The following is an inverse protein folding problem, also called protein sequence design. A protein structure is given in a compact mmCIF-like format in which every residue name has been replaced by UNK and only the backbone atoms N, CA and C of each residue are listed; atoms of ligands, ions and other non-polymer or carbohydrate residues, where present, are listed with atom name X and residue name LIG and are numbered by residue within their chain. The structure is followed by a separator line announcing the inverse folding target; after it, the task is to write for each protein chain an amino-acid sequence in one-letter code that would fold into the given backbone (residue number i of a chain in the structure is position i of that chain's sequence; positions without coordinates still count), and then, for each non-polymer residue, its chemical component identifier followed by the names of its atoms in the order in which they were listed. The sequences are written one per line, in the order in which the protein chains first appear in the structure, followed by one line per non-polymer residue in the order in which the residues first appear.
data_IF_067393010205
#
_entry.id   IF_067393010205
#
_cell.length_a   1.000
_cell.length_b   1.000
_cell.length_c   1.000
_cell.angle_alpha   90.00
_cell.angle_beta   90.00
_cell.angle_gamma   90.00
#
_symmetry.space_group_name_H-M   'P 1'
#
loop_
_entity.id
_entity.type
_entity.pdbx_description
1 polymer ?
#
# COMPACT_ATOMS: atom_id res chain seq x y z
N UNK A 1 21.75 -15.26 -8.00
CA UNK A 1 20.81 -15.09 -6.44
C UNK A 1 21.67 -15.24 -5.25
N UNK A 2 22.19 -14.34 -4.37
CA UNK A 2 23.15 -14.36 -3.30
C UNK A 2 22.63 -15.10 -2.51
N UNK A 3 23.71 -16.10 -2.03
CA UNK A 3 23.42 -17.20 -1.01
C UNK A 3 24.46 -16.85 0.99
N UNK A 4 23.30 -16.43 1.65
CA UNK A 4 23.82 -15.82 2.26
C UNK A 4 23.59 -17.32 3.44
N UNK A 5 24.89 -17.17 4.27
CA UNK A 5 25.39 -18.24 5.36
C UNK A 5 24.28 -18.19 6.08
N UNK A 6 24.07 -17.20 6.54
CA UNK A 6 22.38 -16.91 7.98
C UNK A 6 21.87 -17.70 7.50
N UNK A 7 20.96 -17.66 6.16
CA UNK A 7 20.17 -18.46 5.14
C UNK A 7 20.12 -19.83 5.26
N UNK A 8 21.25 -20.22 4.77
CA UNK A 8 21.96 -21.74 4.35
C UNK A 8 21.57 -22.31 6.10
N UNK A 9 22.24 -21.97 7.19
CA UNK A 9 22.55 -22.44 8.48
C UNK A 9 21.06 -22.14 9.62
N UNK A 10 20.51 -21.00 9.27
CA UNK A 10 19.35 -20.66 10.21
C UNK A 10 20.02 -20.08 11.72
N UNK A 11 21.15 -19.07 11.32
CA UNK A 11 21.70 -19.02 12.42
C UNK A 11 21.70 -16.68 11.97
N UNK A 12 21.35 -16.29 13.50
CA UNK A 12 21.32 -15.25 13.67
C UNK A 12 22.63 -14.29 14.01
N UNK A 13 23.69 -14.87 14.56
CA UNK A 13 25.13 -14.87 14.49
C UNK A 13 26.27 -15.48 13.59
N UNK A 14 26.30 -14.48 12.63
CA UNK A 14 27.98 -15.02 11.92
C UNK A 14 28.82 -13.48 12.06
N UNK A 15 30.05 -13.93 12.26
CA UNK A 15 31.20 -12.89 11.46
C UNK A 15 31.73 -13.60 10.47
N UNK A 16 32.10 -12.78 9.09
CA UNK A 16 32.88 -13.01 8.22
C UNK A 16 33.97 -13.91 8.73
N UNK A 17 34.52 -14.86 8.20
CA UNK A 17 36.16 -15.51 8.49
C UNK A 17 35.81 -16.48 9.93
N UNK A 18 34.79 -16.55 10.94
CA UNK A 18 34.23 -17.45 11.78
C UNK A 18 33.71 -18.77 10.81
N UNK A 19 34.13 -19.67 11.82
CA UNK A 19 33.81 -21.03 12.00
C UNK A 19 31.75 -21.21 12.27
N UNK A 20 31.79 -22.10 10.73
CA UNK A 20 30.07 -22.46 10.69
C UNK A 20 29.84 -24.25 11.24
N UNK A 21 31.10 -24.85 10.30
CA UNK A 21 30.54 -25.66 10.26
C UNK A 21 31.91 -26.68 11.39
N UNK A 22 31.17 -27.50 12.75
CA UNK A 22 32.39 -27.51 13.54
C UNK A 22 31.37 -27.79 15.16
N UNK A 23 32.07 -28.70 15.80
CA UNK A 23 31.55 -28.83 16.92
C UNK A 23 31.30 -27.63 17.90
N UNK A 24 30.10 -27.88 18.63
CA UNK A 24 29.37 -26.46 19.59
C UNK A 24 30.55 -25.75 20.14
N UNK A 25 31.98 -26.56 20.97
CA UNK A 25 32.97 -26.08 21.53
C UNK A 25 33.96 -25.65 20.55
N UNK A 26 34.17 -26.47 19.23
CA UNK A 26 35.41 -25.52 18.54
C UNK A 26 34.68 -23.79 18.27
N UNK A 27 33.65 -23.82 17.70
CA UNK A 27 32.72 -22.62 17.20
C UNK A 27 33.14 -21.75 17.84
N UNK A 28 32.57 -21.80 19.34
CA UNK A 28 32.68 -20.94 20.55
C UNK A 28 33.80 -20.47 20.67
N UNK A 29 35.14 -21.30 20.98
CA UNK A 29 36.49 -21.27 21.07
C UNK A 29 36.78 -20.79 19.59
N UNK A 30 36.71 -20.33 18.68
CA UNK A 30 37.07 -19.65 17.89
C UNK A 30 36.93 -18.17 17.70
N UNK A 31 34.97 -18.24 17.66
CA UNK A 31 34.62 -16.67 18.49
C UNK A 31 35.32 -16.05 19.68
N UNK A 32 35.52 -16.34 20.19
CA UNK A 32 36.48 -16.20 21.59
C UNK A 32 37.43 -15.37 20.70
N UNK A 33 38.39 -16.27 20.24
CA UNK A 33 39.61 -16.00 19.91
C UNK A 33 39.45 -14.60 19.01
N UNK A 34 38.50 -14.52 17.65
CA UNK A 34 38.34 -13.53 17.01
C UNK A 34 38.15 -12.30 17.62
N UNK A 35 37.30 -12.48 18.76
CA UNK A 35 36.89 -11.35 19.84
C UNK A 35 38.42 -10.69 20.16
N UNK A 36 39.13 -11.57 21.06
CA UNK A 36 40.76 -11.38 21.26
C UNK A 36 41.68 -10.69 20.31
N UNK A 37 41.47 -11.24 18.53
CA UNK A 37 42.20 -10.68 17.82
C UNK A 37 43.12 -11.41 17.37
N UNK A 38 43.35 -12.97 17.71
CA UNK A 38 44.12 -13.68 17.71
C UNK A 38 43.92 -15.00 16.97
N UNK A 39 43.76 -14.65 15.72
CA UNK A 39 43.73 -15.83 14.58
C UNK A 39 44.60 -15.82 13.87
N UNK A 40 45.20 -16.72 12.93
CA UNK A 40 46.33 -16.27 12.06
C UNK A 40 46.25 -16.67 10.41
N UNK A 41 46.76 -16.45 9.31
CA UNK A 41 47.59 -16.71 8.27
C UNK A 41 47.02 -17.37 6.87
N UNK A 42 45.94 -16.20 6.25
CA UNK A 42 45.52 -16.67 4.91
C UNK A 42 45.34 -15.19 4.55
N UNK A 43 46.29 -14.22 3.98
CA UNK A 43 46.04 -12.76 3.77
C UNK A 43 45.60 -13.25 2.04
N UNK A 44 43.96 -13.27 2.01
CA UNK A 44 43.43 -12.86 0.77
C UNK A 44 42.75 -11.21 1.01
N UNK A 45 43.48 -10.60 0.21
CA UNK A 45 43.98 -9.05 0.35
C UNK A 45 42.42 -8.64 -0.31
N UNK A 46 41.60 -8.63 0.39
CA UNK A 46 40.42 -8.04 0.30
C UNK A 46 40.38 -6.48 0.83
N UNK A 47 40.37 -5.57 0.06
CA UNK A 47 40.71 -4.20 -0.09
C UNK A 47 39.16 -4.08 0.79
N UNK A 48 39.30 -4.38 1.84
CA UNK A 48 37.89 -3.60 2.64
C UNK A 48 38.26 -3.87 4.17
N UNK A 49 38.85 -2.26 4.60
CA UNK A 49 38.82 -2.04 6.06
C UNK A 49 37.67 -1.63 6.79
N UNK A 50 37.35 -2.40 7.39
CA UNK A 50 36.09 -2.82 8.27
C UNK A 50 36.73 -2.12 9.51
N UNK A 51 36.07 -0.80 9.70
CA UNK A 51 36.82 0.07 11.41
C UNK A 51 35.52 -0.22 12.31
N UNK A 52 34.27 -0.90 12.65
CA UNK A 52 33.14 -1.36 13.21
C UNK A 52 32.39 -1.88 12.24
N UNK A 53 31.99 -3.25 13.33
CA UNK A 53 31.29 -4.38 12.81
C UNK A 53 29.50 -3.81 13.57
N UNK A 54 28.60 -3.27 12.84
CA UNK A 54 27.71 -2.89 13.25
C UNK A 54 26.57 -4.55 13.39
N UNK A 55 25.53 -5.32 13.95
CA UNK A 55 24.90 -5.72 14.55
C UNK A 55 23.62 -5.71 13.64
N UNK A 56 23.54 -6.16 12.81
CA UNK A 56 22.34 -6.21 11.98
C UNK A 56 20.87 -7.26 11.89
N UNK A 57 20.51 -7.82 12.86
CA UNK A 57 19.57 -8.60 12.56
C UNK A 57 18.54 -8.64 11.70
N UNK A 58 18.88 -9.52 10.80
CA UNK A 58 18.39 -10.31 9.33
C UNK A 58 17.44 -10.65 9.45
N UNK A 59 16.88 -11.02 10.48
CA UNK A 59 16.08 -12.38 10.53
C UNK A 59 15.24 -12.78 11.97
N UNK A 60 15.28 -12.19 12.51
CA UNK A 60 13.94 -12.41 13.78
C UNK A 60 13.01 -11.71 13.93
N UNK A 61 12.71 -10.52 13.38
CA UNK A 61 11.03 -10.18 13.38
C UNK A 61 10.23 -10.37 12.38
N UNK A 62 10.55 -11.22 11.57
CA UNK A 62 9.79 -12.62 10.35
C UNK A 62 9.21 -12.90 11.12
N UNK A 63 9.61 -13.59 12.52
CA UNK A 63 8.89 -14.39 13.31
C UNK A 63 8.28 -13.65 13.97
N UNK A 64 8.47 -12.40 14.51
CA UNK A 64 8.08 -11.88 16.02
C UNK A 64 6.69 -11.16 14.96
N UNK A 65 6.77 -10.84 13.94
CA UNK A 65 5.59 -10.28 13.34
C UNK A 65 4.65 -11.17 12.75
N UNK A 66 4.85 -12.25 12.61
CA UNK A 66 3.43 -13.54 11.93
C UNK A 66 2.48 -13.33 12.08
N UNK A 67 2.30 -12.75 13.71
CA UNK A 67 0.46 -12.81 14.66
C UNK A 67 1.08 -11.30 14.83
N UNK A 68 1.83 -10.48 14.11
CA UNK A 68 1.27 -9.11 14.15
C UNK A 68 0.87 -8.36 12.72
N UNK A 69 0.06 -7.40 12.62
CA UNK A 69 -0.96 -6.78 11.76
C UNK A 69 -0.07 -5.62 11.45
N UNK A 70 0.01 -5.78 10.17
CA UNK A 70 1.10 -3.77 9.57
C UNK A 70 0.08 -3.19 9.54
N UNK A 71 0.81 -1.49 9.48
CA UNK A 71 0.27 -0.51 9.12
C UNK A 71 -0.88 -0.33 8.13
N UNK A 72 -0.02 -0.98 7.20
CA UNK A 72 -1.36 -0.97 5.57
C UNK A 72 -2.98 -1.79 6.24
N UNK A 73 -2.44 -3.37 7.10
CA UNK A 73 -3.97 -3.94 7.45
C UNK A 73 -4.38 -3.28 8.48
N UNK A 74 -3.65 -2.05 9.46
CA UNK A 74 -4.75 -1.56 9.97
C UNK A 74 -5.31 -0.40 9.77
N UNK A 75 -5.30 0.38 8.46
CA UNK A 75 -6.02 0.91 7.33
C UNK A 75 -7.21 0.32 7.18
N UNK A 76 -7.23 -1.03 6.72
CA UNK A 76 -8.40 -1.62 5.94
C UNK A 76 -9.25 -1.93 7.47
N UNK A 77 -8.81 -2.39 8.29
CA UNK A 77 -9.69 -2.91 9.60
C UNK A 77 -10.30 -1.95 9.85
N UNK A 78 -10.10 -0.48 9.97
CA UNK A 78 -10.38 1.07 10.81
C UNK A 78 -10.86 1.63 9.46
N UNK A 79 -11.99 2.44 9.39
CA UNK A 79 -12.82 3.06 8.44
C UNK A 79 -11.90 4.54 8.43
N UNK A 80 -10.83 4.77 8.47
CA UNK A 80 -9.78 5.51 8.22
C UNK A 80 -8.55 5.58 7.22
N UNK A 81 -8.29 7.14 6.83
CA UNK A 81 -7.07 7.23 5.83
C UNK A 81 -6.17 7.01 6.12
N UNK A 82 -4.84 6.31 5.12
CA UNK A 82 -3.33 5.92 5.87
C UNK A 82 -2.28 7.36 6.72
N UNK A 83 -3.30 8.52 5.81
CA UNK A 83 -2.22 9.71 6.61
C UNK A 83 -2.81 10.21 7.45
N UNK A 84 -4.18 9.76 7.91
CA UNK A 84 -4.49 9.96 9.88
C UNK A 84 -4.30 9.07 10.53
N UNK A 85 -3.70 7.92 10.29
CA UNK A 85 -2.76 7.07 11.20
C UNK A 85 -1.39 7.27 11.03
N UNK A 86 -0.94 7.60 10.20
CA UNK A 86 0.59 7.97 10.29
C UNK A 86 0.57 9.06 11.11
N UNK A 87 -0.34 10.17 10.50
CA UNK A 87 -0.36 11.61 11.55
C UNK A 87 -0.29 11.41 13.23
N UNK A 88 -0.82 10.61 13.45
CA UNK A 88 -0.98 9.99 15.08
C UNK A 88 0.03 9.05 15.49
N UNK A 89 1.02 8.28 14.56
CA UNK A 89 1.56 7.59 15.05
C UNK A 89 3.28 8.82 15.27
N UNK A 90 3.33 9.41 14.35
CA UNK A 90 4.37 10.62 14.36
C UNK A 90 4.06 12.13 15.52
N UNK A 91 2.53 11.72 16.04
CA UNK A 91 2.07 12.61 17.35
C UNK A 91 2.37 11.77 18.46
N UNK A 92 2.63 10.41 18.42
CA UNK A 92 2.73 9.69 19.56
C UNK A 92 0.95 9.33 19.87
N UNK A 93 0.32 9.46 19.44
CA UNK A 93 -1.06 9.07 19.71
C UNK A 93 -1.14 7.53 19.69
N UNK A 94 -0.65 7.01 18.44
CA UNK A 94 -0.81 5.89 18.30
C UNK A 94 0.81 5.11 18.86
N UNK A 95 1.18 4.49 19.27
CA UNK A 95 2.49 3.06 19.34
C UNK A 95 2.00 2.02 18.76
N UNK A 96 2.92 1.74 17.88
CA UNK A 96 2.94 0.37 17.43
C UNK A 96 3.66 -0.93 18.39
N UNK A 97 2.76 -1.68 18.65
CA UNK A 97 3.90 -2.96 19.19
C UNK A 97 4.96 -3.24 18.48
N UNK A 98 5.49 -3.08 17.51
CA UNK A 98 6.67 -3.44 17.33
C UNK A 98 6.84 -2.18 15.81
N UNK A 99 8.21 -1.86 16.11
CA UNK A 99 9.29 -0.89 14.93
C UNK A 99 10.22 -1.66 14.36
N UNK A 100 9.81 -1.75 13.35
CA UNK A 100 11.38 -2.24 12.49
C UNK A 100 11.44 -0.86 11.76
N UNK A 101 12.81 -0.70 12.10
CA UNK A 101 13.35 0.05 11.32
C UNK A 101 14.05 -0.14 10.21
N UNK A 102 14.34 0.53 8.74
CA UNK A 102 14.91 0.22 7.92
C UNK A 102 15.37 1.38 7.12
N UNK A 103 16.62 1.55 5.96
CA UNK A 103 17.26 2.57 5.97
C UNK A 103 16.68 3.44 5.48
N UNK A 104 15.81 3.20 5.16
CA UNK A 104 14.83 4.97 3.96
C UNK A 104 13.16 4.59 4.81
N UNK A 105 13.06 3.67 5.16
CA UNK A 105 11.42 3.53 6.23
C UNK A 105 11.68 3.17 7.35
N UNK A 106 10.40 3.47 8.39
CA UNK A 106 9.91 2.45 9.50
C UNK A 106 8.68 1.44 8.98
N UNK A 107 8.86 0.30 9.61
CA UNK A 107 7.30 -0.90 9.47
C UNK A 107 6.88 -0.45 10.77
N UNK A 108 5.88 -0.47 10.64
CA UNK A 108 4.71 -0.27 12.27
C UNK A 108 3.74 -1.71 11.82
N UNK A 109 4.16 -2.50 13.22
CA UNK A 109 3.03 -3.43 13.55
C UNK A 109 2.04 -3.24 14.65
N UNK A 110 1.14 -3.71 14.56
CA UNK A 110 0.05 -3.82 15.38
C UNK A 110 -0.57 -5.51 15.97
N UNK A 111 -1.02 -5.74 17.60
CA UNK A 111 -1.79 -6.54 18.15
C UNK A 111 -2.68 -6.08 17.64
N UNK A 112 -3.80 -7.16 17.42
CA UNK A 112 -5.25 -7.12 17.23
C UNK A 112 -6.11 -6.35 18.19
N UNK A 113 -5.18 -6.48 19.58
CA UNK A 113 -5.80 -5.72 21.23
C UNK A 113 -5.87 -4.11 20.95
N UNK A 114 -4.50 -3.86 20.44
CA UNK A 114 -4.04 -2.77 19.97
C UNK A 114 -5.11 -1.87 19.15
N UNK A 115 -5.27 -2.64 17.93
CA UNK A 115 -6.53 -1.90 16.96
C UNK A 115 -8.04 -1.54 17.75
N UNK A 116 -7.71 -2.91 18.32
CA UNK A 116 -9.48 -2.63 19.32
C UNK A 116 -9.37 -1.38 19.94
N UNK A 117 -8.30 -1.19 21.04
CA UNK A 117 -8.20 -0.04 21.74
C UNK A 117 -7.99 1.02 21.19
N UNK A 118 -7.43 0.95 19.98
CA UNK A 118 -6.99 2.59 19.11
C UNK A 118 -8.37 2.84 18.55
N UNK A 119 -9.39 1.70 17.44
CA UNK A 119 -10.59 2.14 17.12
C UNK A 119 -11.76 2.74 18.28
N UNK A 120 -12.02 1.81 19.84
CA UNK A 120 -12.61 2.57 20.34
C UNK A 120 -11.62 4.02 21.12
N UNK A 121 -10.56 4.09 21.23
CA UNK A 121 -10.58 5.81 22.12
C UNK A 121 -10.90 6.62 20.69
N UNK A 122 -10.43 6.39 19.23
CA UNK A 122 -10.47 7.20 18.50
C UNK A 122 -11.76 7.26 17.75
N UNK A 123 -12.80 6.46 18.46
CA UNK A 123 -14.67 6.37 18.00
C UNK A 123 -14.58 5.76 16.60
N UNK A 124 -13.56 4.88 16.28
CA UNK A 124 -13.65 4.29 14.33
C UNK A 124 -13.87 3.04 14.86
N UNK A 125 -14.93 3.12 13.69
CA UNK A 125 -15.65 1.88 13.32
C UNK A 125 -14.69 0.92 12.74
N UNK A 126 -14.29 -0.47 13.38
CA UNK A 126 -14.26 -1.43 12.40
C UNK A 126 -15.12 -2.03 11.37
N UNK A 127 -14.34 -2.28 10.12
CA UNK A 127 -14.57 -2.84 8.78
C UNK A 127 -14.57 -4.62 8.95
N UNK A 128 -16.15 -4.63 8.72
CA UNK A 128 -16.15 -6.25 8.70
C UNK A 128 -16.78 -6.60 7.52
N UNK A 129 -16.83 -7.59 6.63
CA UNK A 129 -17.60 -8.49 5.88
C UNK A 129 -19.32 -7.27 5.57
N UNK A 130 -19.52 -7.62 6.85
CA UNK A 130 -21.18 -7.28 7.08
C UNK A 130 -21.05 -6.07 6.46
N UNK A 131 -20.76 -4.89 7.13
CA UNK A 131 -20.65 -3.21 6.97
C UNK A 131 -20.12 -2.65 6.01
N UNK A 132 -19.22 -3.79 4.88
CA UNK A 132 -17.89 -2.80 3.82
C UNK A 132 -18.91 -2.31 3.13
N UNK A 133 -19.91 -2.54 2.49
CA UNK A 133 -20.40 -2.19 1.38
C UNK A 133 -21.23 -0.39 2.02
N UNK A 134 -21.80 -0.63 3.32
CA UNK A 134 -22.29 0.58 3.78
C UNK A 134 -21.05 1.64 3.75
N UNK A 135 -19.80 1.22 4.74
CA UNK A 135 -19.16 2.16 4.72
C UNK A 135 -18.16 2.40 2.74
N UNK A 136 -18.34 1.54 1.96
CA UNK A 136 -18.14 2.20 0.23
C UNK A 136 -19.39 3.03 0.18
N UNK A 137 -20.24 3.15 0.15
CA UNK A 137 -21.22 3.86 0.24
C UNK A 137 -20.90 4.98 0.50
N UNK A 138 -20.64 5.34 2.19
CA UNK A 138 -20.54 6.25 2.45
C UNK A 138 -19.41 6.95 2.38
N UNK A 139 -18.71 6.43 1.52
CA UNK A 139 -16.78 6.97 1.66
C UNK A 139 -17.07 7.71 0.08
N UNK A 140 -18.64 6.75 -0.83
CA UNK A 140 -18.62 8.03 -2.39
C UNK A 140 -19.09 8.83 -1.76
N UNK A 141 -20.61 9.22 -1.29
CA UNK A 141 -21.06 9.89 -0.75
C UNK A 141 -20.57 11.29 -0.52
N UNK A 142 -19.55 10.92 0.30
CA UNK A 142 -18.43 11.85 0.83
C UNK A 142 -17.84 12.56 -0.28
N UNK A 143 -16.76 11.65 -1.00
CA UNK A 143 -16.05 11.62 -2.10
C UNK A 143 -15.27 13.09 -1.78
N UNK A 144 -14.49 13.37 -1.16
CA UNK A 144 -13.56 14.42 -1.18
C UNK A 144 -12.18 14.26 -2.39
N UNK A 145 -12.59 15.29 -3.36
CA UNK A 145 -11.81 15.51 -4.84
C UNK A 145 -11.15 16.36 -4.62
N UNK A 146 -9.54 16.05 -4.99
CA UNK A 146 -8.74 16.89 -5.26
C UNK A 146 -8.45 17.30 -7.08
N UNK A 147 -8.88 16.28 -7.53
CA UNK A 147 -9.20 16.04 -8.78
C UNK A 147 -10.68 15.58 -9.18
N UNK A 148 -10.80 15.63 -10.45
CA UNK A 148 -12.42 14.82 -11.03
C UNK A 148 -11.95 13.05 -10.91
N UNK A 149 -11.08 12.66 -10.47
CA UNK A 149 -10.70 11.04 -11.37
C UNK A 149 -11.34 9.92 -10.15
N UNK A 150 -11.77 10.58 -8.76
CA UNK A 150 -12.27 9.93 -8.20
C UNK A 150 -13.75 9.11 -8.90
N UNK A 151 -14.90 9.69 -9.14
CA UNK A 151 -15.73 10.03 -9.72
C UNK A 151 -15.45 9.23 -11.38
N UNK A 152 -14.66 9.83 -12.04
CA UNK A 152 -14.43 8.93 -13.34
C UNK A 152 -14.01 7.41 -13.49
N UNK A 153 -12.94 7.16 -12.25
CA UNK A 153 -12.89 5.42 -12.08
C UNK A 153 -14.06 4.84 -11.81
N UNK A 154 -14.44 5.32 -11.15
CA UNK A 154 -15.78 4.46 -10.48
C UNK A 154 -16.65 4.24 -11.53
N UNK A 155 -17.06 5.32 -12.15
CA UNK A 155 -18.27 5.23 -13.70
C UNK A 155 -17.30 4.23 -14.58
N UNK A 156 -16.48 4.14 -14.54
CA UNK A 156 -15.27 3.39 -15.83
C UNK A 156 -15.63 2.10 -15.32
N UNK A 157 -15.40 1.91 -13.45
CA UNK A 157 -15.47 0.59 -13.06
C UNK A 157 -16.63 -0.19 -12.77
N UNK A 158 -17.68 0.52 -13.16
CA UNK A 158 -19.49 0.16 -12.68
C UNK A 158 -20.22 -0.22 -13.81
N UNK A 159 -19.31 0.82 -15.43
CA UNK A 159 -19.83 0.44 -16.87
C UNK A 159 -19.09 -0.78 -17.58
N UNK A 160 -17.76 -1.28 -17.25
CA UNK A 160 -17.02 -2.06 -17.53
C UNK A 160 -17.26 -3.30 -16.56
N UNK A 161 -17.20 -3.60 -15.25
CA UNK A 161 -17.36 -4.65 -14.60
C UNK A 161 -17.85 -5.89 -14.84
N UNK A 162 -17.69 -7.05 -14.87
CA UNK A 162 -18.37 -7.93 -15.12
C UNK A 162 -19.04 -8.49 -14.29
N UNK A 163 -19.77 -9.87 -14.23
CA UNK A 163 -21.13 -10.45 -13.40
C UNK A 163 -19.56 -10.26 -12.09
N UNK A 164 -18.32 -10.96 -11.78
CA UNK A 164 -17.78 -11.13 -10.67
C UNK A 164 -17.27 -9.85 -10.31
N UNK A 165 -17.66 -8.31 -10.99
CA UNK A 165 -16.48 -7.13 -10.72
C UNK A 165 -15.59 -6.93 -10.61
N UNK A 166 -14.93 -7.86 -11.98
CA UNK A 166 -13.69 -7.34 -13.03
C UNK A 166 -13.88 -6.58 -13.86
N UNK A 167 -12.99 -5.61 -13.91
CA UNK A 167 -12.73 -4.30 -14.98
C UNK A 167 -11.47 -4.48 -15.69
N UNK A 168 -11.55 -5.14 -17.14
CA UNK A 168 -10.09 -4.94 -17.86
C UNK A 168 -9.30 -3.31 -17.31
N UNK A 169 -7.92 -3.49 -17.46
CA UNK A 169 -7.54 -2.29 -16.72
C UNK A 169 -7.33 -1.13 -18.39
N UNK A 170 -7.09 -1.94 -19.50
CA UNK A 170 -6.92 -0.81 -20.91
C UNK A 170 -8.42 -0.35 -20.98
N UNK A 171 -9.44 -0.76 -20.51
CA UNK A 171 -10.82 -0.38 -20.43
C UNK A 171 -11.00 1.00 -19.64
N UNK A 172 -10.54 0.57 -18.69
CA UNK A 172 -10.46 2.15 -17.88
C UNK A 172 -9.60 3.14 -18.13
N UNK A 173 -8.41 2.74 -18.78
CA UNK A 173 -7.59 4.00 -19.48
C UNK A 173 -8.49 4.61 -20.85
N UNK A 174 -8.84 3.42 -21.65
CA UNK A 174 -9.92 4.11 -22.75
C UNK A 174 -10.98 4.89 -22.07
N UNK A 175 -11.55 4.74 -21.12
CA UNK A 175 -12.58 5.36 -20.44
C UNK A 175 -11.89 6.73 -19.56
N UNK A 176 -10.86 6.54 -19.46
CA UNK A 176 -10.14 7.62 -19.01
C UNK A 176 -9.55 9.00 -19.70
N UNK A 177 -9.21 8.31 -21.12
CA UNK A 177 -8.95 9.16 -22.26
C UNK A 177 -10.10 9.20 -22.95
N UNK A 178 -10.78 8.89 -23.33
CA UNK A 178 -12.41 9.01 -23.81
C UNK A 178 -12.65 10.44 -23.28
N UNK A 179 -13.20 10.58 -21.94
CA UNK A 179 -13.94 11.35 -20.96
C UNK A 179 -13.17 12.39 -21.10
N UNK A 180 -11.52 13.07 -21.08
CA UNK A 180 -11.06 14.08 -20.81
C UNK A 180 -11.30 14.84 -22.36
N UNK A 181 -10.82 13.71 -23.34
CA UNK A 181 -10.70 14.17 -24.79
C UNK A 181 -12.11 14.84 -24.77
N UNK A 182 -13.30 14.05 -24.83
CA UNK A 182 -14.63 14.48 -24.77
C UNK A 182 -14.84 16.50 -24.69
N UNK A 183 -14.31 16.50 -23.16
CA UNK A 183 -14.39 17.91 -22.73
C UNK A 183 -13.41 18.77 -23.30
N UNK A 184 -12.26 18.52 -23.55
CA UNK A 184 -11.50 18.81 -24.37
C UNK A 184 -12.49 19.42 -26.25
N UNK A 185 -12.86 18.16 -26.79
CA UNK A 185 -13.15 18.76 -28.17
C UNK A 185 -14.45 19.69 -27.34
N UNK A 186 -15.43 19.69 -26.43
CA UNK A 186 -16.47 20.39 -26.48
C UNK A 186 -15.73 21.52 -26.06
N UNK A 187 -14.19 22.19 -25.57
CA UNK A 187 -14.07 23.71 -25.09
C UNK A 187 -14.61 23.45 -23.89
N UNK A 188 -14.80 22.77 -23.37
CA UNK A 188 -14.57 22.60 -21.55
C UNK A 188 -13.22 23.12 -20.67
N UNK A 189 -13.14 23.22 -19.46
CA UNK A 189 -12.10 22.77 -18.72
C UNK A 189 -11.93 21.04 -18.62
N UNK A 190 -10.76 20.86 -18.67
CA UNK A 190 -10.54 19.41 -18.88
C UNK A 190 -10.04 19.15 -17.34
N UNK A 191 -9.31 19.84 -17.11
CA UNK A 191 -8.81 19.49 -15.20
C UNK A 191 -7.70 20.37 -15.01
N UNK A 192 -7.48 20.52 -13.92
CA UNK A 192 -6.28 21.50 -13.65
C UNK A 192 -5.20 21.28 -14.37
N UNK A 193 -4.23 22.19 -14.50
CA UNK A 193 -3.37 22.68 -15.30
C UNK A 193 -2.13 21.46 -14.90
N UNK A 194 -2.01 21.13 -13.80
CA UNK A 194 -0.88 19.77 -13.96
C UNK A 194 -1.24 18.27 -14.33
N UNK A 195 -2.54 18.47 -14.73
CA UNK A 195 -2.92 17.21 -14.81
C UNK A 195 -2.44 16.84 -16.22
N UNK A 196 -2.16 15.10 -16.39
CA UNK A 196 -1.43 14.74 -17.40
C UNK A 196 -2.40 14.68 -18.50
N UNK A 197 -4.16 14.95 -18.30
CA UNK A 197 -4.94 15.19 -19.28
C UNK A 197 -5.03 16.78 -19.86
N UNK A 198 -4.28 17.38 -19.24
CA UNK A 198 -3.98 18.88 -20.20
C UNK A 198 -2.71 18.96 -21.11
N UNK A 199 -1.97 18.01 -20.85
CA UNK A 199 -0.56 17.82 -21.93
C UNK A 199 -1.46 17.95 -23.49
N UNK A 200 -0.35 18.80 -23.86
CA UNK A 200 -0.68 18.38 -25.79
C UNK A 200 0.01 16.90 -26.20
N UNK A 201 0.67 15.89 -25.46
CA UNK A 201 0.24 14.52 -26.03
C UNK A 201 0.79 13.73 -24.38
N UNK A 202 0.41 12.79 -24.15
CA UNK A 202 0.99 11.74 -23.31
C UNK A 202 0.88 10.57 -23.40
N UNK A 203 1.24 9.56 -22.96
CA UNK A 203 1.06 7.90 -23.52
C UNK A 203 0.24 7.26 -22.09
N UNK A 204 -0.12 5.99 -23.28
CA UNK A 204 -1.27 5.22 -22.31
C UNK A 204 -0.55 4.68 -21.23
N UNK A 205 0.62 4.46 -21.09
CA UNK A 205 0.98 4.26 -20.09
C UNK A 205 1.55 5.39 -18.63
N UNK A 206 1.65 6.39 -18.99
CA UNK A 206 1.37 7.19 -18.54
C UNK A 206 0.04 7.72 -17.35
N UNK A 207 -1.04 7.23 -18.53
CA UNK A 207 -2.35 7.46 -17.77
C UNK A 207 -2.53 6.50 -17.12
N UNK A 208 -2.35 5.08 -17.13
CA UNK A 208 -2.31 3.97 -16.22
C UNK A 208 -1.67 4.07 -14.97
N UNK A 209 -0.53 4.70 -14.95
CA UNK A 209 -0.01 5.36 -14.01
C UNK A 209 -0.42 5.76 -13.24
N UNK A 210 -1.18 7.24 -13.69
CA UNK A 210 -1.62 7.97 -12.75
C UNK A 210 -3.02 7.79 -11.99
N UNK A 211 -3.86 6.60 -13.26
CA UNK A 211 -4.55 6.17 -12.46
C UNK A 211 -4.70 5.41 -11.40
N UNK A 212 -3.56 4.33 -11.34
CA UNK A 212 -3.11 3.53 -10.16
C UNK A 212 -2.70 4.42 -8.61
N UNK A 213 -1.88 5.41 -9.45
CA UNK A 213 -1.38 6.02 -7.79
C UNK A 213 -2.74 7.26 -7.78
N UNK A 214 -3.51 7.55 -8.09
CA UNK A 214 -4.28 8.35 -8.27
C UNK A 214 -5.42 8.40 -9.24
N UNK A 215 -7.05 7.70 -8.78
CA UNK A 215 -7.50 7.46 -7.62
C UNK A 215 -7.36 6.13 -7.29
N UNK A 216 -7.04 5.02 -7.72
CA UNK A 216 -7.37 3.90 -7.41
C UNK A 216 -6.36 3.10 -6.08
N UNK A 217 -4.98 4.16 -5.57
CA UNK A 217 -4.15 3.74 -4.62
C UNK A 217 -5.90 3.68 -3.58
N UNK A 218 -6.51 4.94 -3.96
CA UNK A 218 -7.35 5.50 -2.39
C UNK A 218 -8.49 4.22 -2.20
N UNK A 219 -8.83 4.18 -3.28
CA UNK A 219 -9.95 2.72 -2.84
C UNK A 219 -9.41 1.42 -2.82
N UNK A 220 -8.15 1.61 -3.29
CA UNK A 220 -7.32 -0.35 -2.51
C UNK A 220 -6.97 0.32 -1.13
N UNK A 221 -6.24 1.47 -0.87
CA UNK A 221 -6.28 1.79 0.68
C UNK A 221 -7.42 0.70 1.64
N UNK A 222 -8.16 1.50 1.21
CA UNK A 222 -9.32 1.17 2.30
C UNK A 222 -10.03 -0.28 2.07
N UNK A 223 -9.63 -1.17 1.01
CA UNK A 223 -9.84 -2.16 -0.06
C UNK A 223 -11.34 -2.41 -0.31
N UNK A 224 -11.80 -1.03 -0.66
CA UNK A 224 -12.94 -1.18 -1.94
C UNK A 224 -12.95 -1.94 -3.24
N UNK A 225 -11.46 -1.80 -3.55
CA UNK A 225 -10.81 -2.14 -5.12
C UNK A 225 -9.81 -2.85 -4.85
N UNK A 226 -8.93 -3.78 -5.69
CA UNK A 226 -8.07 -4.53 -5.47
C UNK A 226 -7.67 -5.21 -6.65
N UNK A 227 -5.90 -4.88 -6.48
CA UNK A 227 -5.43 -5.53 -8.27
C UNK A 227 -5.95 -7.22 -7.96
N UNK A 228 -6.94 -7.95 -9.47
CA UNK A 228 -6.63 -9.36 -9.53
C UNK A 228 -5.80 -9.85 -9.11
N UNK A 229 -6.00 -11.18 -9.75
CA UNK A 229 -4.32 -12.47 -9.27
C UNK A 229 -4.35 -12.35 -11.06
N UNK A 230 -5.39 -12.41 -11.84
CA UNK A 230 -5.12 -11.44 -13.60
C UNK A 230 -4.12 -10.48 -13.34
N UNK A 231 -3.29 -10.43 -13.83
CA UNK A 231 -2.64 -8.79 -13.55
C UNK A 231 -3.30 -7.93 -14.54
N UNK A 232 -4.24 -8.14 -15.20
CA UNK A 232 -4.95 -7.65 -17.00
C UNK A 232 -6.29 -6.82 -16.13
N UNK A 233 -6.29 -7.23 -14.69
CA UNK A 233 -7.76 -7.14 -14.51
C UNK A 233 -7.38 -5.95 -12.92
N UNK A 234 -8.51 -5.57 -12.35
CA UNK A 234 -8.91 -4.87 -10.97
C UNK A 234 -10.40 -5.59 -10.70
N UNK A 235 -10.32 -5.49 -9.76
CA UNK A 235 -12.20 -6.06 -9.18
C UNK A 235 -12.08 -5.10 -8.17
N UNK A 236 -13.39 -4.72 -7.55
CA UNK A 236 -14.82 -4.53 -6.73
C UNK A 236 -14.06 -5.50 -5.73
N UNK A 237 -13.93 -5.37 -3.97
CA UNK A 237 -13.91 -5.89 -2.94
C UNK A 237 -15.34 -7.02 -3.39
N UNK A 238 -14.94 -8.39 -3.06
CA UNK A 238 -16.04 -9.41 -3.27
C UNK A 238 -17.61 -9.01 -2.22
N UNK A 239 -17.15 -8.63 -0.97
CA UNK A 239 -17.63 -8.20 0.14
C UNK A 239 -18.97 -7.12 -0.48
N UNK A 240 -18.39 -5.93 -0.80
CA UNK A 240 -19.09 -5.06 -1.19
C UNK A 240 -19.70 -5.41 -2.95
N UNK A 241 -18.96 -5.74 -3.84
CA UNK A 241 -19.79 -6.35 -5.19
C UNK A 241 -21.21 -6.71 -5.01
N UNK A 242 -20.66 -8.11 -4.42
CA UNK A 242 -22.01 -9.26 -4.29
C UNK A 242 -23.38 -8.81 -3.23
N UNK A 243 -23.23 -7.55 -2.54
CA UNK A 243 -24.25 -6.50 -2.20
C UNK A 243 -24.98 -5.76 -2.73
N UNK A 244 -23.99 -5.05 -3.57
CA UNK A 244 -24.14 -3.36 -4.72
C UNK A 244 -25.30 -4.12 -5.54
N UNK A 245 -27.12 -3.36 -5.15
CA UNK A 245 -28.11 -3.99 -5.92
C UNK A 245 -28.01 -2.98 -7.21
N UNK A 246 -28.83 -3.23 -7.96
CA UNK A 246 -29.02 -2.08 -9.39
C UNK A 246 -28.93 -0.52 -8.86
N UNK A 247 -29.90 -0.65 -7.67
CA UNK A 247 -30.26 0.89 -7.51
C UNK A 247 -29.26 1.22 -6.64
N UNK A 248 -28.64 0.73 -6.05
CA UNK A 248 -26.88 1.23 -5.39
C UNK A 248 -25.79 1.32 -6.27
N UNK A 249 -25.74 0.71 -7.44
CA UNK A 249 -25.45 1.16 -8.62
C UNK A 249 -25.69 2.70 -8.82
N UNK A 250 -26.65 2.59 -9.60
CA UNK A 250 -27.16 3.93 -9.93
C UNK A 250 -27.27 5.25 -9.10
N UNK A 251 -27.55 4.68 -7.86
CA UNK A 251 -27.35 6.13 -6.59
C UNK A 251 -25.98 6.40 -6.57
N UNK A 252 -25.00 5.71 -6.75
CA UNK A 252 -23.91 5.73 -6.89
C UNK A 252 -23.29 6.93 -8.15
N UNK A 253 -23.74 6.22 -9.56
CA UNK A 253 -23.77 7.18 -10.18
C UNK A 253 -24.40 8.42 -10.46
N UNK A 254 -25.23 8.82 -9.83
CA UNK A 254 -26.08 10.14 -9.54
C UNK A 254 -24.98 11.00 -8.83
N UNK A 255 -24.39 10.38 -7.64
CA UNK A 255 -23.53 10.96 -6.45
C UNK A 255 -22.00 11.46 -7.87
N UNK A 256 -21.57 10.48 -8.61
CA UNK A 256 -20.66 10.78 -9.30
C UNK A 256 -21.10 12.02 -10.58
N UNK A 257 -22.10 11.95 -10.50
CA UNK A 257 -22.19 13.37 -12.24
C UNK A 257 -22.19 14.48 -11.15
N UNK A 258 -23.24 14.73 -9.73
CA UNK A 258 -23.27 15.15 -8.91
C UNK A 258 -21.61 16.42 -8.72
N UNK A 259 -21.10 15.16 -8.09
CA UNK A 259 -19.27 15.50 -7.49
C UNK A 259 -18.77 15.97 -8.59
N UNK A 260 -18.83 15.56 -10.24
CA UNK A 260 -18.10 15.97 -11.31
C UNK A 260 -18.92 17.42 -11.80
N UNK A 261 -19.96 18.27 -11.84
CA UNK A 261 -20.58 19.11 -11.79
C UNK A 261 -20.24 20.24 -10.72
N UNK A 262 -20.28 19.61 -9.51
CA UNK A 262 -20.25 20.61 -8.92
C UNK A 262 -18.02 20.89 -8.86
N UNK A 263 -17.58 20.27 -9.36
CA UNK A 263 -16.11 19.92 -9.00
C UNK A 263 -15.27 20.91 -10.37
N UNK A 264 -16.13 21.25 -11.31
CA UNK A 264 -16.17 21.46 -12.59
C UNK A 264 -16.66 23.20 -12.28
N UNK A 265 -17.74 23.15 -12.17
CA UNK A 265 -17.96 24.54 -11.63
C UNK A 265 -17.05 25.60 -10.73
N UNK A 266 -16.96 24.78 -10.05
CA UNK A 266 -15.50 25.37 -9.30
C UNK A 266 -14.16 26.05 -9.99
N UNK A 267 -14.12 25.60 -10.92
CA UNK A 267 -12.91 25.40 -11.75
C UNK A 267 -12.78 26.63 -12.64
N UNK A 268 -14.40 27.00 -13.09
CA UNK A 268 -14.71 27.35 -13.88
C UNK A 268 -14.93 29.12 -13.03
N UNK A 269 -15.20 28.99 -11.65
CA UNK A 269 -15.42 30.08 -11.05
C UNK A 269 -13.77 30.78 -10.77
#
# INVERSE_FOLDING_TARGET
MPLSVHRLFNMDKYVPGSLILGSKKDVVMEDELIRRGEKPSAYLDFPVSAYDYEYIDLFNWQNEVKDLISEREFVRRVYVQEGAIADRIKKGLITPDLQVPMINKTFNYFKEESIEKYAKEFGWELITAANMKDKFIDFVSKMTMAYSYKPVLLKAMLEYANDKGKVFIEDIVDYFIDYYEDRKNKGLIVEKPKSPYCKDSYTRKEIEKNIFSNPFDKYEQMNFMKKSKDVEFVEFNSNIWKKLTHEDKKHIEEICDKKLEEYFKKLEA
#
